data_IF_868870140426
#
_entry.id   IF_868870140426
#
_cell.length_a   1.000
_cell.length_b   1.000
_cell.length_c   1.000
_cell.angle_alpha   90.00
_cell.angle_beta   90.00
_cell.angle_gamma   90.00
#
_symmetry.space_group_name_H-M   'P 1'
#
loop_
_entity.id
_entity.type
_entity.pdbx_description
1 polymer ?
#
# COMPACT_ATOMS: atom_id res chain seq x y z
N UNK A 1 -13.74 -6.93 21.46
CA UNK A 1 -12.81 -7.49 20.27
C UNK A 1 -12.98 -8.38 19.33
N UNK A 2 -13.17 -8.42 18.32
CA UNK A 2 -13.46 -8.92 17.24
C UNK A 2 -12.18 -10.08 17.55
N UNK A 3 -12.09 -11.02 17.54
CA UNK A 3 -10.95 -12.13 17.71
C UNK A 3 -10.48 -12.24 15.66
N UNK A 4 -9.21 -11.65 15.56
CA UNK A 4 -8.61 -11.16 14.29
C UNK A 4 -8.67 -13.12 13.45
N UNK A 5 -8.60 -13.89 14.38
CA UNK A 5 -8.95 -15.50 13.85
C UNK A 5 -11.02 -15.48 13.38
N UNK A 6 -11.89 -14.59 13.79
CA UNK A 6 -13.19 -15.05 13.46
C UNK A 6 -13.29 -14.35 12.33
N UNK A 7 -12.72 -13.10 11.95
CA UNK A 7 -12.66 -12.15 10.86
C UNK A 7 -12.66 -13.09 9.41
N UNK A 8 -11.53 -14.14 9.40
CA UNK A 8 -11.08 -14.70 8.28
C UNK A 8 -11.53 -16.00 8.00
N UNK A 9 -12.84 -16.32 8.34
CA UNK A 9 -13.85 -17.14 8.47
C UNK A 9 -14.85 -16.53 7.65
N UNK A 10 -14.63 -17.06 6.34
CA UNK A 10 -15.84 -16.76 5.57
C UNK A 10 -17.35 -18.13 6.04
N UNK A 11 -17.96 -17.15 6.26
CA UNK A 11 -19.02 -18.00 7.17
C UNK A 11 -19.86 -17.97 6.10
N UNK A 12 -20.82 -19.34 6.10
CA UNK A 12 -21.56 -19.89 5.35
C UNK A 12 -22.82 -18.85 5.23
N UNK A 13 -22.82 -17.63 6.01
CA UNK A 13 -23.68 -16.52 6.05
C UNK A 13 -22.88 -15.34 5.09
N UNK A 14 -22.17 -14.92 4.88
CA UNK A 14 -21.50 -14.23 3.51
C UNK A 14 -22.14 -14.68 2.03
N UNK A 15 -23.44 -14.63 1.83
CA UNK A 15 -24.21 -14.99 1.43
C UNK A 15 -23.48 -14.25 -0.43
N UNK A 16 -22.94 -13.44 -0.14
CA UNK A 16 -22.72 -12.49 -1.41
C UNK A 16 -21.51 -12.33 -1.71
N UNK A 17 -21.02 -12.87 -2.85
CA UNK A 17 -19.75 -12.96 -3.43
C UNK A 17 -18.86 -11.55 -3.42
N UNK A 18 -19.47 -10.17 -3.10
CA UNK A 18 -19.05 -8.93 -3.01
C UNK A 18 -18.34 -8.81 -1.81
N UNK A 19 -18.63 -9.64 -0.49
CA UNK A 19 -18.27 -9.25 0.71
C UNK A 19 -17.72 -10.09 1.10
N UNK A 20 -17.40 -10.99 0.61
CA UNK A 20 -15.83 -12.00 0.52
C UNK A 20 -14.69 -11.74 0.03
N UNK A 21 -15.48 -11.22 -1.45
CA UNK A 21 -13.70 -10.01 -2.36
C UNK A 21 -14.01 -8.89 -1.29
N UNK A 22 -14.35 -8.42 -0.72
CA UNK A 22 -14.19 -6.97 0.12
C UNK A 22 -12.99 -7.38 1.52
N UNK A 23 -13.78 -8.77 1.92
CA UNK A 23 -13.13 -8.76 3.05
C UNK A 23 -11.39 -9.15 2.66
N UNK A 24 -11.16 -10.46 1.41
CA UNK A 24 -10.22 -10.91 0.76
C UNK A 24 -9.03 -9.18 0.66
N UNK A 25 -10.00 -8.09 -0.59
CA UNK A 25 -8.90 -6.83 -0.34
C UNK A 25 -8.94 -6.09 0.54
N UNK A 26 -9.59 -5.97 1.41
CA UNK A 26 -9.23 -5.47 3.14
C UNK A 26 -7.76 -6.00 3.83
N UNK A 27 -7.78 -7.09 3.61
CA UNK A 27 -6.96 -7.98 4.43
C UNK A 27 -5.29 -7.75 3.16
N UNK A 28 -5.57 -7.65 1.52
CA UNK A 28 -4.63 -7.45 1.08
C UNK A 28 -3.72 -5.83 0.99
N UNK A 29 -4.87 -4.83 1.61
CA UNK A 29 -4.57 -3.65 1.25
C UNK A 29 -3.81 -3.30 2.78
N UNK A 30 -4.64 -3.96 4.18
CA UNK A 30 -3.41 -4.66 5.24
C UNK A 30 -2.27 -4.70 5.46
N UNK A 31 -1.93 -6.03 4.68
CA UNK A 31 -0.94 -6.36 4.54
C UNK A 31 0.21 -5.67 3.93
N UNK A 32 -0.31 -5.17 2.57
CA UNK A 32 0.29 -3.87 2.03
C UNK A 32 0.49 -2.51 2.30
N UNK A 33 -0.24 -2.04 3.39
CA UNK A 33 0.06 -1.06 4.19
C UNK A 33 1.17 -1.14 4.94
N UNK A 34 1.35 -2.65 6.02
CA UNK A 34 2.15 -2.90 6.37
C UNK A 34 3.52 -3.02 5.97
N UNK A 35 3.74 -3.63 4.54
CA UNK A 35 4.69 -3.77 3.73
C UNK A 35 5.36 -2.34 3.10
N UNK A 36 4.60 -1.42 3.01
CA UNK A 36 4.95 0.02 2.80
C UNK A 36 5.40 0.72 3.41
N UNK A 37 4.56 0.65 5.02
CA UNK A 37 5.68 1.18 6.13
C UNK A 37 6.45 0.93 6.49
N UNK A 38 7.25 -0.48 6.06
CA UNK A 38 8.04 -1.18 6.56
C UNK A 38 9.17 -0.19 5.27
N UNK A 39 8.82 -0.59 4.62
CA UNK A 39 9.55 -0.45 3.14
C UNK A 39 10.35 1.14 3.39
N UNK A 40 9.00 1.91 3.68
CA UNK A 40 9.18 3.64 4.25
C UNK A 40 10.57 3.70 5.36
N UNK A 41 10.73 3.16 6.55
CA UNK A 41 11.07 2.93 6.99
C UNK A 41 12.82 2.18 6.76
N UNK A 42 12.77 1.58 6.21
CA UNK A 42 14.02 1.24 5.22
C UNK A 42 14.41 2.36 4.65
N UNK A 43 13.60 2.49 3.58
CA UNK A 43 14.08 3.55 2.92
C UNK A 43 14.72 5.32 3.12
N UNK A 44 14.18 5.60 3.85
CA UNK A 44 14.36 6.52 4.74
C UNK A 44 15.69 6.60 6.05
N UNK A 45 16.02 5.26 6.88
CA UNK A 45 17.39 5.33 7.07
C UNK A 45 18.19 5.16 6.45
N UNK A 46 18.23 4.10 4.87
CA UNK A 46 19.13 4.13 4.13
C UNK A 46 19.62 5.34 3.79
N UNK A 47 18.50 6.34 3.07
CA UNK A 47 18.72 7.42 2.42
C UNK A 47 19.42 8.53 3.70
N UNK A 48 19.06 8.34 4.45
CA UNK A 48 19.74 9.04 5.68
C UNK A 48 21.06 8.91 6.32
N UNK A 49 21.27 7.75 6.35
CA UNK A 49 22.87 7.25 5.95
C UNK A 49 23.68 7.77 4.83
N UNK A 50 22.96 7.71 3.72
CA UNK A 50 23.78 7.45 2.22
C UNK A 50 24.07 9.12 2.69
N UNK A 51 22.70 10.24 2.62
CA UNK A 51 23.26 11.82 3.04
C UNK A 51 24.44 12.21 4.01
N UNK A 52 24.50 10.81 5.11
CA UNK A 52 25.82 11.79 6.17
C UNK A 52 26.89 11.41 5.52
N UNK A 53 27.23 9.96 4.91
CA UNK A 53 28.21 10.26 3.61
C UNK A 53 28.44 10.98 2.46
N UNK A 54 27.69 11.53 1.92
CA UNK A 54 28.15 12.17 1.07
C UNK A 54 28.19 13.43 1.60
N UNK A 55 28.21 14.03 2.88
CA UNK A 55 28.67 15.27 3.62
C UNK A 55 30.20 15.40 3.54
N UNK A 56 31.12 13.72 3.90
CA UNK A 56 32.30 13.49 4.47
C UNK A 56 32.73 13.72 3.16
N UNK A 57 32.51 13.72 2.19
CA UNK A 57 33.04 13.31 0.42
C UNK A 57 33.12 14.65 -0.49
N UNK A 58 33.98 14.92 -1.17
CA UNK A 58 34.45 16.30 -1.95
C UNK A 58 33.40 16.23 -3.16
N UNK A 59 32.44 15.46 -2.95
CA UNK A 59 31.39 15.36 -4.17
C UNK A 59 30.40 16.49 -4.01
N UNK A 60 30.76 17.45 -3.22
CA UNK A 60 29.33 18.63 -3.25
C UNK A 60 29.46 19.34 -4.09
N UNK A 61 30.61 19.31 -5.31
CA UNK A 61 30.25 20.13 -6.66
C UNK A 61 29.00 19.49 -7.57
N UNK A 62 28.68 18.51 -7.39
CA UNK A 62 28.10 17.86 -8.33
C UNK A 62 26.70 17.99 -8.06
N UNK A 63 26.06 18.62 -6.16
CA UNK A 63 24.84 18.95 -6.24
C UNK A 63 24.07 20.23 -6.22
N UNK A 64 23.43 20.79 -7.20
CA UNK A 64 22.74 21.62 -7.23
C UNK A 64 22.10 22.81 -5.84
N UNK A 65 22.64 23.40 -5.13
CA UNK A 65 22.18 24.03 -3.91
C UNK A 65 20.79 24.44 -4.04
N UNK A 66 20.45 24.62 -2.74
CA UNK A 66 18.61 24.41 -2.83
C UNK A 66 18.29 25.26 -1.20
N UNK A 67 17.26 25.93 -1.05
CA UNK A 67 16.63 26.77 0.07
C UNK A 67 16.02 25.88 1.18
N UNK A 68 15.90 24.95 0.87
CA UNK A 68 15.58 23.73 1.70
C UNK A 68 15.60 22.13 1.42
N UNK A 69 15.64 21.58 2.76
CA UNK A 69 16.35 20.17 2.50
C UNK A 69 15.67 19.12 1.49
N UNK A 70 13.81 19.51 1.92
CA UNK A 70 13.37 18.64 0.68
C UNK A 70 13.35 19.32 -0.83
N UNK A 71 13.63 20.95 -0.52
CA UNK A 71 14.03 20.85 -2.27
C UNK A 71 15.23 20.53 -2.57
N UNK A 72 16.16 20.35 -1.58
CA UNK A 72 17.71 19.21 -1.96
C UNK A 72 17.16 17.60 -2.38
N UNK A 73 16.20 16.79 -1.58
CA UNK A 73 15.73 16.14 -1.91
C UNK A 73 15.44 15.62 -3.26
N UNK A 74 14.26 16.87 -3.64
CA UNK A 74 13.54 16.98 -4.97
C UNK A 74 14.46 16.65 -5.95
N UNK A 75 15.26 17.31 -6.23
CA UNK A 75 16.26 18.18 -7.30
C UNK A 75 17.68 16.69 -7.53
N UNK A 76 18.08 16.61 -6.36
CA UNK A 76 19.17 16.01 -6.21
C UNK A 76 19.36 14.36 -5.89
N UNK A 77 18.02 14.06 -5.30
CA UNK A 77 18.16 12.60 -5.06
C UNK A 77 16.14 12.35 -5.41
N UNK A 78 15.86 12.37 -6.18
CA UNK A 78 14.29 12.27 -6.94
C UNK A 78 13.65 11.06 -6.37
N UNK A 79 14.59 10.29 -6.60
CA UNK A 79 14.08 9.11 -6.61
C UNK A 79 13.89 8.77 -4.31
N UNK A 80 15.10 8.87 -3.87
CA UNK A 80 15.07 8.61 -2.64
C UNK A 80 13.59 9.41 -1.73
N UNK A 81 13.18 10.78 -2.62
CA UNK A 81 12.35 11.80 -1.91
C UNK A 81 11.05 10.77 -2.55
N UNK A 82 11.02 10.50 -3.75
CA UNK A 82 9.44 10.26 -4.11
C UNK A 82 9.08 8.71 -3.69
N UNK A 83 10.49 7.93 -3.40
CA UNK A 83 10.03 6.35 -2.35
C UNK A 83 9.80 6.47 -1.24
N UNK A 84 10.48 7.30 -0.50
CA UNK A 84 10.17 8.00 1.09
C UNK A 84 8.75 8.45 1.52
N UNK A 85 8.18 9.27 0.18
CA UNK A 85 7.13 9.95 0.48
C UNK A 85 5.72 8.86 0.09
N UNK A 86 5.79 8.59 -1.08
CA UNK A 86 5.27 7.34 -1.72
C UNK A 86 4.83 6.38 -0.62
N UNK A 87 6.35 5.26 -0.20
CA UNK A 87 5.84 4.16 0.53
C UNK A 87 4.92 4.81 1.76
N UNK A 88 5.34 6.14 2.38
CA UNK A 88 4.62 6.01 3.46
C UNK A 88 2.77 6.55 3.43
N UNK A 89 2.57 7.77 2.44
CA UNK A 89 1.47 7.94 1.72
C UNK A 89 0.37 6.36 1.36
N UNK A 90 0.96 6.16 0.19
CA UNK A 90 0.52 4.56 0.00
C UNK A 90 -0.17 3.70 1.34
N UNK A 91 1.19 3.41 2.22
CA UNK A 91 0.97 2.57 3.52
C UNK A 91 -0.27 3.36 4.14
N UNK A 92 -0.33 4.45 4.50
CA UNK A 92 -1.39 4.93 5.24
C UNK A 92 -2.83 4.90 4.30
N UNK A 93 -3.35 5.41 3.16
CA UNK A 93 -4.55 5.19 2.02
C UNK A 93 -4.63 3.72 2.12
N UNK A 94 -4.05 2.71 1.73
CA UNK A 94 -3.97 1.44 2.00
C UNK A 94 -4.74 1.30 3.69
N UNK A 95 -4.12 1.64 4.68
CA UNK A 95 -4.31 0.95 6.35
C UNK A 95 -5.48 1.56 6.15
N UNK A 96 -5.99 3.04 5.77
CA UNK A 96 -7.36 3.63 5.95
C UNK A 96 -8.56 3.09 5.29
N UNK A 97 -7.95 2.40 4.42
CA UNK A 97 -9.05 1.54 2.75
C UNK A 97 -9.04 0.34 3.22
N UNK A 98 -8.35 -0.27 3.71
CA UNK A 98 -8.11 -1.90 4.36
C UNK A 98 -9.20 -1.49 5.36
N UNK A 99 -8.81 -1.32 6.56
CA UNK A 99 -10.11 -1.39 7.89
C UNK A 99 -11.56 -0.56 7.35
N UNK A 100 -11.58 0.61 6.31
CA UNK A 100 -12.89 0.82 5.72
C UNK A 100 -14.14 -0.30 5.37
N UNK A 101 -12.66 -0.93 4.26
CA UNK A 101 -13.51 -2.46 3.65
C UNK A 101 -13.80 -3.56 4.78
N UNK A 102 -12.97 -3.49 5.87
CA UNK A 102 -12.98 -4.54 6.87
C UNK A 102 -14.58 -4.47 7.54
N UNK A 103 -14.74 -3.04 7.49
CA UNK A 103 -16.30 -2.50 8.43
C UNK A 103 -17.10 -2.62 7.34
N UNK A 104 -17.26 -2.80 6.14
CA UNK A 104 -18.32 -2.83 5.27
C UNK A 104 -18.29 -4.48 4.70
N UNK A 105 -17.16 -5.28 4.41
CA UNK A 105 -17.33 -6.04 4.45
C UNK A 105 -18.12 -7.10 5.62
N UNK A 106 -18.05 -6.67 6.73
CA UNK A 106 -18.69 -7.63 8.39
C UNK A 106 -20.13 -6.82 8.07
N UNK A 107 -20.57 -5.96 7.74
CA UNK A 107 -21.75 -5.42 8.06
C UNK A 107 -22.67 -6.33 7.64
N UNK A 108 -22.79 -7.56 6.76
CA UNK A 108 -24.13 -8.35 6.34
C UNK A 108 -24.22 -9.51 7.50
N UNK A 109 -22.94 -9.68 8.37
CA UNK A 109 -22.56 -10.51 9.49
C UNK A 109 -23.09 -9.90 10.94
N UNK A 110 -23.13 -8.75 10.76
CA UNK A 110 -23.45 -8.27 12.33
C UNK A 110 -24.68 -8.38 13.10
N UNK A 111 -25.35 -9.45 12.44
CA UNK A 111 -26.57 -10.35 13.27
C UNK A 111 -27.62 -8.91 13.38
N UNK A 112 -27.81 -7.66 13.50
CA UNK A 112 -29.09 -7.03 13.55
C UNK A 112 -28.62 -5.68 12.93
N UNK A 113 -29.89 -5.32 12.36
CA UNK A 113 -30.75 -4.06 11.46
C UNK A 113 -29.68 -2.53 11.88
N UNK A 114 -29.40 -2.17 13.57
CA UNK A 114 -29.02 -1.38 13.73
C UNK A 114 -27.44 -1.30 13.69
N UNK A 115 -26.64 -2.48 14.16
CA UNK A 115 -25.26 -3.19 13.95
C UNK A 115 -25.08 -2.87 12.24
N UNK A 116 -25.59 -3.52 11.69
CA UNK A 116 -25.23 -3.51 10.09
C UNK A 116 -25.12 -1.59 9.39
N UNK A 117 -26.16 -1.40 10.04
CA UNK A 117 -26.16 0.21 9.65
C UNK A 117 -24.73 1.05 10.05
N UNK A 118 -24.20 0.84 11.53
CA UNK A 118 -23.79 1.04 12.27
C UNK A 118 -21.74 1.17 11.55
N UNK A 119 -21.61 -0.34 11.46
CA UNK A 119 -20.68 -0.92 10.62
C UNK A 119 -20.76 0.11 9.21
N UNK A 120 -21.26 0.32 8.91
CA UNK A 120 -21.47 1.03 6.82
C UNK A 120 -21.51 2.19 7.45
N UNK A 121 -21.60 2.99 8.37
CA UNK A 121 -21.23 4.25 8.59
C UNK A 121 -20.00 4.45 8.73
N UNK A 122 -19.47 3.70 9.71
CA UNK A 122 -17.95 3.64 10.15
C UNK A 122 -17.16 3.22 8.80
N UNK A 123 -17.05 2.54 7.87
CA UNK A 123 -16.89 2.28 6.49
C UNK A 123 -17.02 3.49 6.09
N UNK A 124 -18.31 4.09 5.88
CA UNK A 124 -18.10 4.93 4.53
C UNK A 124 -17.45 6.06 5.11
N UNK A 125 -18.14 6.86 6.15
CA UNK A 125 -17.15 7.77 6.72
C UNK A 125 -15.76 7.58 6.71
N UNK A 126 -14.86 6.63 7.21
CA UNK A 126 -13.25 6.33 6.94
C UNK A 126 -12.90 6.32 5.59
N UNK A 127 -13.81 5.96 4.42
CA UNK A 127 -13.67 5.95 2.91
C UNK A 127 -13.88 7.75 2.49
N UNK A 128 -14.44 8.50 3.30
CA UNK A 128 -14.73 10.18 3.11
C UNK A 128 -13.51 10.35 3.23
N UNK A 129 -13.30 10.19 5.05
CA UNK A 129 -11.71 10.89 5.12
C UNK A 129 -10.46 10.07 4.25
N UNK A 130 -10.42 9.40 3.81
CA UNK A 130 -9.53 8.65 2.60
C UNK A 130 -9.84 9.77 1.71
N UNK A 131 -10.92 10.35 1.10
CA UNK A 131 -11.04 11.17 -0.16
C UNK A 131 -10.19 12.17 0.25
N UNK A 132 -10.92 12.71 1.20
CA UNK A 132 -10.62 14.42 1.85
C UNK A 132 -9.38 14.29 1.97
N UNK A 133 -7.99 13.31 2.30
CA UNK A 133 -6.92 13.53 2.87
C UNK A 133 -6.27 13.52 1.55
N UNK A 134 -7.00 12.66 0.43
CA UNK A 134 -6.27 13.03 -0.82
C UNK A 134 -6.88 14.15 -1.66
N UNK A 135 -7.44 14.73 -1.40
CA UNK A 135 -8.34 16.13 -1.93
C UNK A 135 -7.22 16.84 -1.50
N UNK A 136 -6.80 16.73 0.40
CA UNK A 136 -6.06 17.97 1.18
C UNK A 136 -4.74 17.91 0.33
N UNK A 137 -4.41 16.63 -0.14
CA UNK A 137 -2.96 16.80 -0.71
C UNK A 137 -2.79 16.92 -2.02
N UNK A 138 -3.49 17.16 -3.02
CA UNK A 138 -4.00 17.34 -3.89
C UNK A 138 -3.49 18.69 -3.96
N UNK A 139 -4.41 19.71 -3.28
CA UNK A 139 -4.38 20.99 -2.82
C UNK A 139 -3.24 21.10 -2.42
N UNK A 140 -1.79 20.80 -2.18
CA UNK A 140 -0.83 21.50 -1.01
C UNK A 140 0.40 20.73 -1.95
N UNK A 141 0.24 19.75 -3.10
CA UNK A 141 1.82 19.37 -3.65
C UNK A 141 2.07 20.80 -4.67
N UNK A 142 3.11 21.07 -4.25
CA UNK A 142 3.61 21.85 -5.17
C UNK A 142 4.52 21.83 -6.16
N UNK A 143 5.28 20.79 -5.96
CA UNK A 143 6.31 19.81 -7.04
C UNK A 143 5.65 18.45 -8.11
N UNK A 144 4.34 18.63 -7.76
CA UNK A 144 3.68 17.44 -8.68
C UNK A 144 1.92 17.95 -9.09
N UNK A 145 1.66 18.09 -10.30
CA UNK A 145 0.00 18.25 -10.76
C UNK A 145 -0.71 17.83 -9.92
N UNK A 146 -0.28 16.49 -9.23
CA UNK A 146 -1.60 15.45 -8.92
C UNK A 146 -0.91 14.50 -8.00
N UNK A 147 -1.79 13.50 -6.95
CA UNK A 147 -1.30 12.86 -6.24
C UNK A 147 -0.88 11.48 -7.70
N UNK A 148 -1.86 11.13 -8.84
CA UNK A 148 -1.37 10.35 -9.47
C UNK A 148 -0.20 10.29 -10.53
N UNK A 149 0.29 11.82 -10.66
CA UNK A 149 1.17 12.53 -11.28
C UNK A 149 2.55 12.30 -11.08
N UNK A 150 2.74 12.02 -9.18
CA UNK A 150 3.36 11.62 -8.25
C UNK A 150 3.51 10.42 -8.56
N UNK A 151 2.49 9.52 -8.50
CA UNK A 151 2.69 7.71 -9.19
C UNK A 151 3.19 7.70 -10.24
N UNK A 152 3.15 8.42 -10.83
CA UNK A 152 3.73 7.74 -12.57
C UNK A 152 5.02 8.53 -12.15
N UNK A 153 5.39 9.14 -12.04
CA UNK A 153 7.15 9.88 -11.83
C UNK A 153 7.66 8.88 -10.74
N UNK A 154 7.10 8.04 -9.63
CA UNK A 154 7.41 7.30 -8.77
C UNK A 154 8.21 6.04 -9.71
N UNK A 155 7.38 5.36 -10.47
CA UNK A 155 7.03 4.32 -11.17
C UNK A 155 8.47 4.03 -12.04
N UNK A 156 8.39 5.70 -13.28
CA UNK A 156 9.55 6.21 -14.02
C UNK A 156 11.02 6.04 -13.34
N UNK A 157 10.87 6.58 -12.39
CA UNK A 157 11.80 6.78 -11.48
C UNK A 157 12.47 5.25 -11.40
N UNK A 158 11.80 4.56 -10.45
CA UNK A 158 11.89 3.45 -9.87
C UNK A 158 12.55 2.15 -10.96
N UNK A 159 11.70 2.40 -12.49
CA UNK A 159 12.16 1.50 -13.26
C UNK A 159 13.52 2.06 -14.03
N UNK A 160 13.72 3.68 -14.20
CA UNK A 160 15.33 3.50 -14.80
C UNK A 160 16.21 3.16 -13.87
N UNK A 161 15.81 3.60 -12.38
CA UNK A 161 16.90 3.26 -11.12
C UNK A 161 17.44 1.82 -11.05
N UNK A 162 16.49 1.21 -11.26
CA UNK A 162 17.16 -0.85 -10.97
C UNK A 162 17.00 -1.37 -12.20
N UNK A 163 16.11 -1.35 -13.60
CA UNK A 163 15.91 -1.73 -14.07
C UNK A 163 16.52 -1.29 -15.75
N UNK A 164 16.52 -0.25 -15.49
CA UNK A 164 17.05 0.71 -16.96
C UNK A 164 18.80 1.10 -16.67
N UNK A 165 19.19 1.00 -15.93
CA UNK A 165 20.50 1.04 -14.91
C UNK A 165 21.71 0.34 -15.50
N UNK A 166 22.69 1.40 -15.71
CA UNK A 166 24.23 0.29 -15.90
C UNK A 166 24.80 1.64 -14.69
N UNK A 167 25.50 -0.14 -13.95
CA UNK A 167 25.67 -0.90 -14.15
C UNK A 167 24.72 -1.92 -13.58
N UNK A 168 24.04 -3.42 -14.21
CA UNK A 168 22.93 -3.99 -14.26
C UNK A 168 22.67 -4.74 -12.66
N UNK A 169 21.76 -4.12 -11.94
CA UNK A 169 20.99 -4.67 -10.53
C UNK A 169 20.69 -6.04 -10.59
N UNK A 170 21.25 -6.84 -10.40
CA UNK A 170 20.57 -8.68 -10.50
C UNK A 170 19.60 -8.81 -9.18
N UNK A 171 19.47 -7.87 -7.89
CA UNK A 171 18.93 -8.08 -7.34
C UNK A 171 17.33 -7.78 -7.27
N UNK A 172 17.23 -6.45 -8.53
CA UNK A 172 16.16 -6.08 -9.10
C UNK A 172 15.15 -6.74 -9.77
N UNK A 173 15.83 -7.59 -10.73
CA UNK A 173 15.48 -8.53 -11.40
C UNK A 173 14.73 -9.29 -11.03
N UNK A 174 15.99 -10.57 -9.87
CA UNK A 174 14.97 -11.21 -8.46
C UNK A 174 13.92 -11.09 -7.79
N UNK A 175 14.10 -9.80 -7.13
CA UNK A 175 12.49 -8.95 -6.94
C UNK A 175 11.56 -8.94 -7.81
N UNK A 176 11.77 -8.41 -8.68
CA UNK A 176 10.68 -8.30 -9.68
C UNK A 176 9.89 -9.76 -10.45
N UNK A 177 10.61 -11.08 -10.36
CA UNK A 177 10.54 -12.59 -10.49
C UNK A 177 9.62 -12.99 -9.38
N UNK A 178 9.92 -12.24 -7.92
CA UNK A 178 9.26 -12.99 -6.58
C UNK A 178 8.25 -12.21 -6.89
N UNK A 179 8.11 -10.87 -7.28
CA UNK A 179 6.63 -9.94 -6.96
C UNK A 179 6.09 -11.06 -8.18
N UNK A 180 6.03 -10.78 -9.36
CA UNK A 180 5.43 -11.37 -10.37
C UNK A 180 4.55 -12.85 -9.74
N UNK A 181 5.75 -13.98 -8.93
CA UNK A 181 4.92 -15.07 -8.26
C UNK A 181 4.29 -14.75 -7.55
N UNK A 182 4.31 -13.60 -6.51
CA UNK A 182 3.15 -13.32 -5.62
C UNK A 182 1.82 -12.86 -6.08
N UNK A 183 1.94 -11.93 -7.41
CA UNK A 183 0.76 -11.81 -8.39
C UNK A 183 0.02 -12.94 -8.87
N UNK A 184 0.86 -14.03 -9.01
CA UNK A 184 -0.21 -15.39 -9.36
C UNK A 184 -0.44 -16.27 -8.64
N UNK A 185 0.11 -16.24 -7.50
CA UNK A 185 -0.55 -16.30 -6.02
C UNK A 185 -1.87 -15.98 -5.67
N UNK A 186 -1.64 -15.07 -5.76
CA UNK A 186 -2.55 -13.64 -5.64
C UNK A 186 -3.91 -14.00 -6.19
N UNK A 187 -3.69 -13.83 -7.71
CA UNK A 187 -4.85 -14.12 -8.77
C UNK A 187 -5.56 -15.64 -8.70
N UNK A 188 -4.22 -16.86 -8.16
CA UNK A 188 -5.44 -18.36 -7.78
C UNK A 188 -6.24 -18.05 -6.33
N UNK A 189 -5.23 -17.53 -5.28
CA UNK A 189 -6.43 -17.10 -4.51
C UNK A 189 -7.43 -16.20 -4.30
N UNK A 190 -8.02 -15.51 -5.30
CA UNK A 190 -8.98 -14.45 -5.52
C UNK A 190 -9.75 -15.76 -6.32
N UNK A 191 -9.44 -16.85 -7.19
CA UNK A 191 -10.20 -17.03 -8.42
C UNK A 191 -10.56 -18.53 -7.71
N UNK A 192 -9.92 -18.87 -6.83
CA UNK A 192 -10.10 -20.51 -5.85
C UNK A 192 -11.71 -19.83 -5.52
N UNK A 193 -12.44 -20.76 -5.76
CA UNK A 193 -13.96 -21.24 -4.99
C UNK A 193 -13.25 -22.47 -4.21
N UNK A 194 -13.97 -21.64 -3.28
CA UNK A 194 -13.73 -22.54 -1.89
C UNK A 194 -14.36 -23.65 -1.67
N UNK A 195 -13.42 -24.97 -2.21
CA UNK A 195 -13.34 -26.29 -2.37
C UNK A 195 -14.10 -27.00 -1.03
N UNK A 196 -15.21 -26.67 -0.32
CA UNK A 196 -15.89 -27.14 0.28
C UNK A 196 -15.61 -28.80 0.33
N UNK A 197 -14.48 -29.25 1.34
CA UNK A 197 -14.24 -30.96 0.86
C UNK A 197 -15.94 -31.18 1.51
N UNK A 198 -16.88 -31.62 0.89
CA UNK A 198 -17.97 -32.61 1.48
C UNK A 198 -17.44 -33.76 1.82
N UNK A 199 -16.85 -33.84 3.66
CA UNK A 199 -16.92 -34.82 4.32
C UNK A 199 -18.42 -34.70 5.17
N UNK A 200 -19.11 -35.31 4.52
CA UNK A 200 -20.76 -35.16 4.73
C UNK A 200 -21.57 -36.66 4.22
N UNK A 201 -21.06 -37.71 4.66
CA UNK A 201 -22.18 -38.20 4.32
C UNK A 201 -21.83 -39.76 5.47
N UNK A 202 -21.99 -40.05 6.74
CA UNK A 202 -23.11 -40.60 7.16
C UNK A 202 -22.80 -41.83 7.25
N UNK A 203 -22.80 -42.47 8.69
CA UNK A 203 -23.83 -43.46 9.04
C UNK A 203 -23.74 -43.00 10.64
#
# INVERSE_FOLDING_TARGET
MIDQADFLKTTKKDTKLWARFTKRAAHILLISAFALSVFSIFATTVTGTMLKSLGDRDIAEEYEETISPMGFLHKNLPFEFLISRFSFLQGLLHWIAGVALMYIGNAPAAGGKASTKMFYFIGTSLMSALLLMIAFLNKHMNFYASYLHMIADFHLQFFQQYFLCTPVRPMAWLAAAVFTLSCKYFYEAIMAEDDDEDHGKRE
#
